data_IF_250822306681
#
_entry.id   IF_250822306681
#
_cell.length_a   1.000
_cell.length_b   1.000
_cell.length_c   1.000
_cell.angle_alpha   90.00
_cell.angle_beta   90.00
_cell.angle_gamma   90.00
#
_symmetry.space_group_name_H-M   'P 1'
#
loop_
_entity.id
_entity.type
_entity.pdbx_description
1 polymer ?
#
# COMPACT_ATOMS: atom_id res chain seq x y z
N UNK A 1 -38.05 -4.88 9.56
CA UNK A 1 -38.86 -5.84 10.06
C UNK A 1 -38.33 -6.34 11.54
N UNK A 2 -39.19 -5.84 12.74
CA UNK A 2 -38.95 -5.88 13.85
C UNK A 2 -38.50 -7.42 14.76
N UNK A 3 -38.70 -8.49 14.18
CA UNK A 3 -38.26 -9.28 14.96
C UNK A 3 -37.19 -10.10 14.99
N UNK A 4 -35.99 -10.05 15.91
CA UNK A 4 -34.40 -10.82 15.55
C UNK A 4 -34.78 -11.98 15.10
N UNK A 5 -33.52 -12.12 14.71
CA UNK A 5 -33.28 -13.48 13.82
C UNK A 5 -32.81 -14.23 15.29
N UNK A 6 -33.18 -15.52 15.41
CA UNK A 6 -32.90 -16.74 16.35
C UNK A 6 -31.24 -16.47 16.62
N UNK A 7 -30.34 -16.54 15.58
CA UNK A 7 -28.66 -16.37 16.01
C UNK A 7 -28.62 -15.23 16.68
N UNK A 8 -29.27 -14.66 17.18
CA UNK A 8 -29.02 -13.13 17.94
C UNK A 8 -29.31 -13.30 19.23
N UNK A 9 -29.55 -13.98 19.92
CA UNK A 9 -29.70 -14.49 21.47
C UNK A 9 -30.00 -12.99 22.17
N UNK A 10 -31.44 -12.42 21.33
CA UNK A 10 -31.82 -11.56 22.07
C UNK A 10 -32.98 -11.93 23.20
N UNK A 11 -32.68 -11.10 24.03
CA UNK A 11 -33.67 -11.94 25.14
C UNK A 11 -34.89 -10.63 25.07
N UNK A 12 -34.88 -9.79 24.62
CA UNK A 12 -36.04 -8.25 24.73
C UNK A 12 -36.31 -7.91 23.22
N UNK A 13 -37.05 -7.23 23.07
CA UNK A 13 -37.31 -6.88 21.60
C UNK A 13 -36.50 -5.39 21.62
N UNK A 14 -35.49 -5.58 20.59
CA UNK A 14 -34.59 -4.61 20.30
C UNK A 14 -34.27 -4.51 18.98
N UNK A 15 -33.87 -3.00 18.42
CA UNK A 15 -33.44 -3.25 16.76
C UNK A 15 -32.14 -2.63 16.75
N UNK A 16 -31.34 -3.42 17.58
CA UNK A 16 -29.92 -3.49 17.38
C UNK A 16 -29.39 -4.65 16.35
N UNK A 17 -30.29 -5.27 16.04
CA UNK A 17 -29.94 -6.25 14.67
C UNK A 17 -30.38 -5.16 13.43
N UNK A 18 -30.58 -4.14 13.51
CA UNK A 18 -30.96 -3.38 12.20
C UNK A 18 -29.93 -2.34 12.50
N UNK A 19 -29.08 -2.00 13.33
CA UNK A 19 -28.17 -1.08 13.25
C UNK A 19 -26.97 -1.62 12.31
N UNK A 20 -25.90 -1.50 11.50
CA UNK A 20 -24.64 -1.51 10.97
C UNK A 20 -24.15 -1.49 11.90
N UNK A 21 -23.47 -2.87 11.92
CA UNK A 21 -22.73 -3.16 13.00
C UNK A 21 -20.84 -2.70 12.63
N UNK A 22 -20.71 -2.71 11.56
CA UNK A 22 -19.59 -2.13 11.10
C UNK A 22 -20.19 -0.66 10.70
N UNK A 23 -19.31 -0.08 11.46
CA UNK A 23 -19.27 1.62 11.44
C UNK A 23 -18.42 1.54 10.44
N UNK A 24 -18.61 2.28 8.65
CA UNK A 24 -17.72 2.48 7.58
C UNK A 24 -16.62 3.63 8.32
N UNK A 25 -15.36 2.98 8.68
CA UNK A 25 -14.20 4.04 9.23
C UNK A 25 -13.46 4.89 8.31
N UNK A 26 -13.47 3.91 6.90
CA UNK A 26 -12.72 4.29 5.61
C UNK A 26 -13.21 5.41 4.68
N UNK A 27 -13.37 6.78 5.44
CA UNK A 27 -13.62 8.04 4.71
C UNK A 27 -12.38 8.58 5.46
N UNK A 28 -11.08 8.27 4.49
CA UNK A 28 -9.82 8.85 4.97
C UNK A 28 -9.59 9.59 3.38
N UNK A 29 -9.57 11.33 3.30
CA UNK A 29 -8.93 12.38 2.94
C UNK A 29 -7.74 11.66 2.37
N UNK A 30 -6.93 10.98 2.62
CA UNK A 30 -5.46 11.02 2.59
C UNK A 30 -5.25 10.44 1.38
N UNK A 31 -4.04 11.01 0.43
CA UNK A 31 -3.60 10.53 -0.79
C UNK A 31 -2.26 10.39 -1.16
N UNK A 32 -1.89 9.60 -2.06
CA UNK A 32 -0.83 8.97 -2.28
C UNK A 32 0.73 10.40 -2.36
N UNK A 33 1.24 9.84 -1.28
CA UNK A 33 2.79 10.89 -1.53
C UNK A 33 3.46 10.59 -2.88
N UNK A 34 3.29 10.87 -4.08
CA UNK A 34 3.77 10.77 -5.07
C UNK A 34 5.32 11.14 -5.11
N UNK A 35 6.25 10.46 -5.41
CA UNK A 35 7.54 10.65 -5.49
C UNK A 35 8.44 11.18 -4.19
N UNK A 36 7.46 10.77 -2.92
CA UNK A 36 8.53 10.93 -1.68
C UNK A 36 9.13 9.47 -1.12
N UNK A 37 10.35 10.35 -0.96
CA UNK A 37 11.67 8.93 -1.28
C UNK A 37 12.07 8.96 0.58
N UNK A 38 12.72 7.58 1.11
CA UNK A 38 12.01 7.39 2.65
C UNK A 38 14.04 7.11 2.40
N UNK A 39 14.56 6.15 1.84
CA UNK A 39 16.08 5.96 2.46
C UNK A 39 16.97 5.73 1.29
N UNK A 40 17.71 6.06 1.30
CA UNK A 40 19.17 6.30 -0.08
C UNK A 40 20.25 4.83 0.36
N UNK A 41 20.15 4.02 -0.48
CA UNK A 41 21.54 3.01 -0.10
C UNK A 41 22.53 3.84 -1.00
N UNK A 42 23.62 3.56 -0.21
CA UNK A 42 24.97 3.94 -0.91
C UNK A 42 25.66 2.64 -1.76
N UNK A 43 25.40 1.48 -1.41
CA UNK A 43 25.67 0.03 -1.78
C UNK A 43 24.18 -0.65 -2.52
N UNK A 44 24.37 -1.51 -3.49
CA UNK A 44 23.45 -1.77 -3.81
C UNK A 44 23.22 -3.39 -2.90
N UNK A 45 21.85 -3.69 -2.57
CA UNK A 45 21.61 -4.45 -1.57
C UNK A 45 20.80 -5.56 -3.09
N UNK A 46 20.80 -7.00 -1.95
CA UNK A 46 20.22 -8.19 -2.50
C UNK A 46 18.48 -7.96 -2.83
N UNK A 47 18.42 -8.06 -3.89
CA UNK A 47 16.38 -8.06 -4.10
C UNK A 47 16.11 -6.47 -4.74
N UNK A 48 17.34 -5.83 -4.81
CA UNK A 48 16.74 -4.51 -5.14
C UNK A 48 16.90 -4.62 -7.15
N UNK A 49 16.47 -3.89 -7.61
CA UNK A 49 16.32 -3.39 -9.17
C UNK A 49 17.93 -3.28 -9.58
N UNK A 50 18.16 -4.28 -10.48
CA UNK A 50 19.25 -4.18 -11.09
C UNK A 50 20.07 -3.27 -12.00
N UNK A 51 18.92 -2.25 -11.95
CA UNK A 51 19.53 -1.20 -12.99
C UNK A 51 19.79 0.08 -12.26
N UNK A 52 18.73 0.45 -11.29
CA UNK A 52 18.73 2.17 -10.85
C UNK A 52 19.28 1.64 -9.28
N UNK A 53 18.89 0.60 -8.07
CA UNK A 53 19.29 -0.17 -7.24
C UNK A 53 18.15 -0.10 -6.21
N UNK A 54 17.46 0.41 -6.75
CA UNK A 54 15.92 0.35 -5.42
C UNK A 54 15.35 -0.77 -5.33
N UNK A 55 14.90 -0.34 -4.00
CA UNK A 55 14.23 -2.56 -3.78
C UNK A 55 12.83 -1.97 -3.72
N UNK A 56 12.11 -0.75 -4.45
CA UNK A 56 10.23 -0.73 -4.57
C UNK A 56 10.02 -1.20 -6.11
N UNK A 57 10.88 -2.08 -6.93
CA UNK A 57 10.46 -2.30 -8.51
C UNK A 57 11.71 -3.25 -8.64
N UNK A 58 11.14 -3.80 -9.74
CA UNK A 58 12.06 -4.85 -10.42
C UNK A 58 12.47 -4.14 -11.62
N UNK A 59 13.72 -4.80 -12.41
CA UNK A 59 14.39 -4.50 -13.37
C UNK A 59 13.23 -3.58 -14.53
N UNK A 60 12.62 -4.54 -15.01
CA UNK A 60 11.60 -4.17 -15.90
C UNK A 60 10.70 -3.39 -15.73
N UNK A 61 10.44 -2.81 -14.55
CA UNK A 61 9.36 -1.94 -14.23
C UNK A 61 10.26 -0.73 -13.66
N UNK A 62 11.46 -0.77 -13.71
CA UNK A 62 12.25 0.73 -13.33
C UNK A 62 11.62 1.55 -14.28
N UNK A 63 11.38 2.75 -13.77
CA UNK A 63 11.44 4.02 -14.61
C UNK A 63 12.66 5.01 -14.98
N UNK A 64 13.70 4.16 -14.87
CA UNK A 64 15.11 5.04 -15.04
C UNK A 64 15.61 4.17 -16.58
N UNK A 65 16.00 5.09 -16.88
CA UNK A 65 16.69 4.89 -18.56
C UNK A 65 17.19 3.04 -18.39
N UNK A 66 17.27 2.22 -19.05
CA UNK A 66 17.60 0.84 -19.06
C UNK A 66 19.56 1.41 -19.27
N UNK A 67 20.26 0.61 -18.07
CA UNK A 67 21.79 1.37 -18.41
C UNK A 67 22.36 -0.34 -18.83
N UNK A 68 23.58 -0.33 -19.52
CA UNK A 68 24.24 -0.75 -20.29
C UNK A 68 25.01 -2.01 -18.96
N UNK A 69 25.57 -0.97 -17.77
CA UNK A 69 25.83 -1.86 -17.01
C UNK A 69 25.23 -1.40 -15.47
N UNK A 70 24.24 -2.11 -15.06
CA UNK A 70 23.18 -1.58 -14.30
C UNK A 70 23.64 -1.54 -12.30
N UNK A 71 23.70 -0.46 -11.81
CA UNK A 71 23.55 -0.57 -10.67
C UNK A 71 23.84 -1.58 -9.73
N UNK A 72 23.68 -2.98 -9.57
CA UNK A 72 24.14 -4.16 -9.58
C UNK A 72 25.51 -4.51 -9.21
N UNK A 73 26.35 -4.16 -10.29
CA UNK A 73 27.55 -4.75 -10.54
C UNK A 73 28.43 -3.20 -10.39
N UNK A 74 27.34 -2.13 -10.94
CA UNK A 74 28.25 -0.78 -10.73
C UNK A 74 28.86 -0.39 -9.13
N UNK A 75 27.81 -0.50 -8.73
CA UNK A 75 27.22 0.20 -6.85
C UNK A 75 27.31 1.82 -7.12
N UNK A 76 26.99 2.76 -8.40
CA UNK A 76 27.18 3.65 -8.78
C UNK A 76 26.16 4.47 -8.94
N UNK A 77 25.20 4.89 -8.92
CA UNK A 77 24.43 6.33 -9.00
C UNK A 77 22.90 5.47 -8.23
N UNK A 78 23.15 5.10 -7.07
CA UNK A 78 21.91 4.30 -6.59
C UNK A 78 20.69 4.98 -6.23
N UNK A 79 19.40 4.51 -6.89
CA UNK A 79 18.34 5.35 -6.88
C UNK A 79 17.49 4.82 -5.22
N UNK A 80 17.32 6.27 -4.86
CA UNK A 80 16.41 6.49 -3.30
C UNK A 80 15.46 5.19 -3.77
N UNK A 81 14.78 4.85 -2.38
CA UNK A 81 13.69 3.90 -2.35
C UNK A 81 12.51 4.95 -2.44
N UNK A 82 11.56 4.60 -2.60
CA UNK A 82 10.37 5.15 -2.59
C UNK A 82 9.02 4.65 -1.57
N UNK A 83 7.81 5.63 -1.45
CA UNK A 83 7.54 5.56 -0.43
C UNK A 83 5.93 4.49 -0.82
N UNK A 84 5.98 3.29 -0.64
CA UNK A 84 4.80 2.48 -0.69
C UNK A 84 3.94 2.77 0.19
N UNK A 85 2.69 3.28 -0.38
CA UNK A 85 1.38 3.28 0.60
C UNK A 85 0.19 2.64 -0.10
N UNK A 86 -0.32 1.73 0.80
CA UNK A 86 -1.53 0.97 0.34
C UNK A 86 -2.96 2.05 0.93
N UNK A 87 -4.01 2.40 0.39
CA UNK A 87 -5.08 2.65 0.65
C UNK A 87 -6.54 1.81 0.46
N UNK A 88 -7.72 1.50 1.10
CA UNK A 88 -8.73 1.38 1.30
C UNK A 88 -9.92 2.07 0.96
N UNK A 89 -9.63 2.81 -0.39
CA UNK A 89 -10.84 3.35 -0.91
C UNK A 89 -12.08 2.78 -0.92
N UNK A 90 -13.41 3.79 -1.45
CA UNK A 90 -14.57 3.42 -1.46
C UNK A 90 -15.11 3.31 -2.97
N UNK A 91 -16.59 3.40 -3.52
CA UNK A 91 -16.71 4.01 -4.71
C UNK A 91 -16.27 5.13 -4.99
N UNK A 92 -16.60 6.01 -4.20
CA UNK A 92 -16.21 7.67 -4.37
C UNK A 92 -15.40 8.23 -3.83
N UNK A 93 -14.09 7.16 -3.48
CA UNK A 93 -12.79 7.63 -3.47
C UNK A 93 -12.61 8.13 -2.27
#
# INVERSE_FOLDING_TARGET
>A
MSPAPWYLNVERPSLKHQRKWKYDRNYTESWYDRGAKIFKAEKYRKGACENCGTMMHDANSCMDRPREVGAKWTNKHIAPDEKIETFELDYDG
#
